data_IF_049863407953
#
_entry.id   IF_049863407953
#
_cell.length_a   1.000
_cell.length_b   1.000
_cell.length_c   1.000
_cell.angle_alpha   90.00
_cell.angle_beta   90.00
_cell.angle_gamma   90.00
#
_symmetry.space_group_name_H-M   'P 1'
#
loop_
_entity.id
_entity.type
_entity.pdbx_description
1 polymer ?
#
# COMPACT_ATOMS: atom_id res chain seq x y z
N UNK A 1 -9.96 29.11 -9.72
CA UNK A 1 -10.66 28.29 -10.14
C UNK A 1 -10.28 26.94 -11.34
N UNK A 2 -9.98 28.00 -12.59
CA UNK A 2 -9.06 27.34 -13.69
C UNK A 2 -7.90 26.58 -13.59
N UNK A 3 -6.99 28.15 -12.93
CA UNK A 3 -6.14 27.44 -12.63
C UNK A 3 -5.87 26.27 -11.68
N UNK A 4 -6.20 26.10 -10.48
CA UNK A 4 -6.77 24.78 -9.69
C UNK A 4 -6.91 23.80 -9.89
N UNK A 5 -7.73 23.84 -11.40
CA UNK A 5 -7.99 22.77 -12.04
C UNK A 5 -6.96 22.09 -12.98
N UNK A 6 -5.91 23.17 -13.52
CA UNK A 6 -4.98 22.49 -14.50
C UNK A 6 -4.05 21.84 -13.31
N UNK A 7 -3.11 22.81 -12.07
CA UNK A 7 -2.68 22.65 -11.33
C UNK A 7 -2.74 21.13 -10.73
N UNK A 8 -3.71 20.61 -10.63
CA UNK A 8 -4.31 19.29 -10.27
C UNK A 8 -4.10 18.26 -11.66
N UNK A 9 -4.60 18.52 -12.44
CA UNK A 9 -4.69 17.63 -13.67
C UNK A 9 -2.91 17.39 -14.02
N UNK A 10 -1.71 18.60 -13.74
CA UNK A 10 -0.15 18.81 -13.86
C UNK A 10 0.43 17.50 -12.57
N UNK A 11 -0.16 17.59 -11.52
CA UNK A 11 0.20 17.11 -9.75
C UNK A 11 -0.19 15.48 -10.43
N UNK A 12 -1.32 15.15 -11.35
CA UNK A 12 -1.65 13.77 -11.76
C UNK A 12 -0.75 13.57 -12.39
N UNK A 13 -0.59 14.07 -13.81
CA UNK A 13 0.22 13.60 -14.66
C UNK A 13 1.69 13.49 -13.82
N UNK A 14 1.93 14.29 -13.35
CA UNK A 14 3.82 13.74 -12.65
C UNK A 14 3.94 12.87 -11.91
N UNK A 15 2.58 12.44 -11.47
CA UNK A 15 2.74 11.31 -10.44
C UNK A 15 2.30 10.33 -11.37
N UNK A 16 1.54 10.24 -12.47
CA UNK A 16 1.22 8.84 -13.34
C UNK A 16 3.16 8.68 -14.51
N UNK A 17 3.64 9.62 -14.11
CA UNK A 17 5.44 9.61 -15.16
C UNK A 17 5.74 8.83 -14.28
N UNK A 18 5.84 9.55 -12.91
CA UNK A 18 6.71 8.48 -11.59
C UNK A 18 6.62 7.47 -11.46
N UNK A 19 5.14 7.13 -11.58
CA UNK A 19 5.11 5.91 -11.63
C UNK A 19 4.65 4.65 -12.63
N UNK A 20 5.10 4.85 -13.56
CA UNK A 20 5.03 4.51 -15.02
C UNK A 20 6.65 3.83 -14.88
N UNK A 21 7.74 4.98 -14.92
CA UNK A 21 9.20 5.15 -14.44
C UNK A 21 9.51 4.11 -13.68
N UNK A 22 8.75 3.74 -12.62
CA UNK A 22 9.23 3.05 -11.32
C UNK A 22 8.61 1.51 -11.57
N UNK A 23 7.55 1.47 -12.84
CA UNK A 23 6.92 -0.02 -12.87
C UNK A 23 7.96 -0.44 -14.06
N UNK A 24 8.42 0.32 -15.20
CA UNK A 24 9.73 0.43 -15.95
C UNK A 24 11.29 0.04 -15.76
N UNK A 25 11.38 0.85 -14.34
CA UNK A 25 12.69 -0.12 -13.84
C UNK A 25 12.35 -1.27 -13.20
N UNK A 26 11.20 -1.70 -12.33
CA UNK A 26 10.95 -2.88 -12.07
C UNK A 26 10.75 -4.50 -12.51
N UNK A 27 10.52 -3.66 -14.11
CA UNK A 27 10.44 -4.86 -14.80
C UNK A 27 11.88 -5.49 -15.24
N UNK A 28 12.58 -4.16 -15.21
CA UNK A 28 14.36 -4.66 -14.98
C UNK A 28 15.08 -5.58 -13.83
N UNK A 29 15.84 -6.65 -14.30
CA UNK A 29 16.03 -7.79 -13.28
C UNK A 29 17.11 -6.43 -12.20
N UNK A 30 16.89 -5.31 -11.27
CA UNK A 30 17.63 -5.01 -10.26
C UNK A 30 17.74 -5.66 -9.26
N UNK A 31 19.24 -6.03 -9.23
CA UNK A 31 19.37 -6.55 -8.07
C UNK A 31 18.80 -5.74 -6.38
N UNK A 32 18.21 -6.37 -5.83
CA UNK A 32 17.15 -5.73 -4.78
C UNK A 32 18.41 -5.94 -3.55
N UNK A 33 19.00 -4.64 -2.89
CA UNK A 33 19.62 -4.76 -1.51
C UNK A 33 18.93 -5.13 -0.13
N UNK A 34 18.87 -5.87 0.02
CA UNK A 34 18.31 -6.27 1.17
C UNK A 34 19.26 -5.64 2.60
N UNK A 35 18.84 -4.66 3.79
CA UNK A 35 19.17 -4.23 4.73
C UNK A 35 18.59 -5.05 6.08
N UNK A 36 19.04 -5.51 7.04
CA UNK A 36 18.18 -5.00 8.45
C UNK A 36 17.73 -4.02 8.77
N UNK A 37 16.17 -3.67 9.36
CA UNK A 37 15.46 -2.55 9.28
C UNK A 37 14.63 -2.65 10.17
N UNK A 38 14.29 -2.11 10.88
CA UNK A 38 12.81 -1.59 11.95
C UNK A 38 11.46 -1.27 11.26
N UNK A 39 10.70 -2.74 10.67
CA UNK A 39 9.81 -2.26 10.03
C UNK A 39 8.72 -1.64 11.15
N UNK A 40 8.46 -1.74 12.08
CA UNK A 40 7.44 -0.73 12.95
C UNK A 40 7.93 0.02 13.10
N UNK A 41 8.93 0.78 13.18
CA UNK A 41 9.74 2.24 13.22
C UNK A 41 9.12 2.65 11.82
N UNK A 42 9.00 1.94 10.26
CA UNK A 42 9.30 2.56 8.90
C UNK A 42 7.07 2.83 8.75
N UNK A 43 6.38 1.83 9.41
CA UNK A 43 5.02 2.14 9.42
C UNK A 43 4.70 2.80 10.27
N UNK A 44 5.34 3.37 11.58
CA UNK A 44 4.64 4.71 11.82
C UNK A 44 5.16 6.23 11.19
N UNK A 45 6.43 5.95 10.81
CA UNK A 45 6.74 6.94 9.95
C UNK A 45 5.80 7.28 8.71
N UNK A 46 5.27 6.18 8.01
CA UNK A 46 4.25 6.29 7.18
C UNK A 46 3.00 6.98 7.69
N UNK A 47 2.45 6.26 9.12
CA UNK A 47 1.09 6.62 9.60
C UNK A 47 1.04 8.49 9.62
N UNK A 48 2.19 9.07 10.33
CA UNK A 48 2.67 10.34 10.38
C UNK A 48 2.13 11.22 9.05
N UNK A 49 3.55 10.48 7.68
CA UNK A 49 2.56 11.23 6.60
C UNK A 49 1.29 11.11 5.67
N UNK A 50 0.42 10.47 6.56
CA UNK A 50 -1.53 10.36 6.51
C UNK A 50 -2.15 11.07 6.97
N UNK A 51 -1.65 11.77 8.62
CA UNK A 51 -2.34 12.30 9.85
C UNK A 51 -3.74 13.27 8.42
N UNK A 52 -3.02 14.30 7.76
CA UNK A 52 -3.82 15.49 7.39
C UNK A 52 -4.63 14.64 6.51
N UNK A 53 -4.44 13.38 5.36
CA UNK A 53 -5.66 13.09 4.75
C UNK A 53 -6.77 12.20 5.64
N UNK A 54 -6.39 11.84 6.80
CA UNK A 54 -7.34 11.45 7.80
C UNK A 54 -8.26 12.37 8.60
N UNK A 55 -7.43 13.58 8.51
CA UNK A 55 -8.81 14.64 9.17
C UNK A 55 -9.68 15.16 8.40
N UNK A 56 -8.90 15.47 7.13
CA UNK A 56 -9.87 15.70 5.91
C UNK A 56 -10.96 15.12 6.24
N UNK A 57 -10.93 13.71 6.00
CA UNK A 57 -12.18 13.06 5.51
C UNK A 57 -12.77 12.40 7.10
N UNK A 58 -12.72 12.83 8.43
CA UNK A 58 -12.58 13.21 9.81
C UNK A 58 -12.31 11.42 10.14
N UNK A 59 -11.80 10.69 9.71
CA UNK A 59 -11.24 9.08 9.44
C UNK A 59 -11.08 8.88 11.27
N UNK A 60 -11.22 7.91 11.67
CA UNK A 60 -10.46 7.46 12.48
C UNK A 60 -9.52 6.40 12.51
N UNK A 61 -7.74 6.35 13.68
CA UNK A 61 -7.30 5.33 13.28
C UNK A 61 -6.84 4.97 14.48
N UNK A 62 -6.87 3.55 14.41
CA UNK A 62 -6.51 2.56 15.25
C UNK A 62 -4.93 1.76 14.96
N UNK A 63 -3.87 1.92 16.11
CA UNK A 63 -3.00 1.79 15.69
C UNK A 63 -2.82 0.30 16.74
N UNK A 64 -1.63 -0.67 16.36
CA UNK A 64 -1.64 -2.19 16.65
C UNK A 64 0.12 -2.65 16.33
N UNK A 65 1.12 -1.13 16.68
CA UNK A 65 1.92 -2.26 15.94
C UNK A 65 3.14 -2.03 17.93
N UNK A 66 3.97 -3.55 17.40
CA UNK A 66 4.94 -3.56 18.95
C UNK A 66 6.29 -2.08 18.47
N UNK A 67 7.10 -1.94 19.62
CA UNK A 67 7.49 -1.18 19.90
C UNK A 67 8.86 -1.33 18.93
N UNK A 68 9.16 -2.63 18.80
CA UNK A 68 10.46 -2.78 17.60
C UNK A 68 10.21 -3.85 16.80
N UNK A 69 10.44 -4.27 15.49
CA UNK A 69 9.92 -5.57 14.63
C UNK A 69 10.98 -5.54 13.54
N UNK A 70 12.01 -5.86 13.50
CA UNK A 70 13.18 -5.91 12.91
C UNK A 70 13.30 -7.37 11.57
N UNK A 71 13.19 -7.06 10.66
CA UNK A 71 13.75 -7.75 9.42
C UNK A 71 14.41 -7.73 8.71
N UNK A 72 14.65 -8.32 6.95
CA UNK A 72 15.68 -7.59 6.64
C UNK A 72 14.52 -7.40 4.98
N UNK A 73 14.72 -6.20 4.54
CA UNK A 73 13.92 -5.20 3.57
C UNK A 73 15.00 -4.34 2.83
N UNK A 74 14.52 -4.02 1.64
CA UNK A 74 14.96 -2.81 1.15
C UNK A 74 14.11 -1.06 1.59
N UNK A 75 14.35 -1.01 2.44
CA UNK A 75 13.48 0.32 2.95
C UNK A 75 12.77 1.23 2.04
N UNK A 76 13.08 1.89 1.07
CA UNK A 76 12.31 2.86 0.51
C UNK A 76 11.35 1.71 -0.53
N UNK A 77 11.48 0.49 -1.11
CA UNK A 77 10.59 -0.12 -1.29
C UNK A 77 9.25 -0.41 -0.38
N UNK A 78 9.62 -0.50 0.65
CA UNK A 78 8.93 -1.03 1.75
C UNK A 78 8.25 0.12 2.24
N UNK A 79 8.55 1.44 2.41
CA UNK A 79 8.21 2.73 2.62
C UNK A 79 6.98 2.84 1.29
N UNK A 80 7.08 2.72 0.25
CA UNK A 80 6.56 2.57 -0.66
C UNK A 80 5.10 2.08 -1.14
N UNK A 81 5.56 0.57 -0.47
CA UNK A 81 4.32 -0.36 -0.57
C UNK A 81 3.09 -0.10 0.52
N UNK A 82 3.54 0.42 2.07
CA UNK A 82 2.77 1.05 2.88
C UNK A 82 2.15 1.89 2.48
N UNK A 83 2.95 3.23 2.33
CA UNK A 83 1.96 4.20 2.13
C UNK A 83 1.23 4.00 0.83
N UNK A 84 1.38 3.05 -0.02
CA UNK A 84 0.36 2.88 -1.27
C UNK A 84 -0.72 2.22 -0.58
N UNK A 85 -0.49 1.30 0.72
CA UNK A 85 -1.78 0.31 1.00
C UNK A 85 -2.85 1.36 1.88
N UNK A 86 -2.01 2.05 2.42
CA UNK A 86 -2.31 3.80 3.81
C UNK A 86 -3.06 4.21 2.97
N UNK A 87 -2.74 5.07 1.86
CA UNK A 87 -3.29 5.95 1.15
C UNK A 87 -4.70 5.01 0.34
N UNK A 88 -4.38 3.89 -0.12
CA UNK A 88 -5.26 3.62 -0.68
C UNK A 88 -7.08 3.06 -0.10
N UNK A 89 -6.75 2.90 1.31
CA UNK A 89 -7.56 2.35 2.54
C UNK A 89 -8.36 4.13 2.69
N UNK A 90 -7.37 4.80 2.91
CA UNK A 90 -7.90 6.10 3.51
C UNK A 90 -8.90 6.81 2.07
N UNK A 91 -8.58 6.36 1.29
CA UNK A 91 -9.02 7.39 -0.22
C UNK A 91 -10.42 6.15 -0.31
N UNK A 92 -10.84 5.05 -0.42
CA UNK A 92 -12.03 4.14 -0.36
C UNK A 92 -12.84 4.37 0.76
N UNK A 93 -12.37 4.44 2.07
CA UNK A 93 -13.17 3.97 3.01
C UNK A 93 -14.19 5.71 3.09
N UNK A 94 -15.14 5.84 2.99
CA UNK A 94 -15.96 7.19 3.54
C UNK A 94 -15.62 7.24 4.36
N UNK A 95 -16.22 8.97 4.67
CA UNK A 95 -15.81 9.73 5.45
C UNK A 95 -16.54 9.27 7.10
N UNK A 96 -15.93 9.21 8.02
CA UNK A 96 -16.01 9.22 9.68
C UNK A 96 -15.78 7.71 10.02
N UNK A 97 -15.48 7.07 9.02
CA UNK A 97 -14.83 5.49 9.30
C UNK A 97 -13.77 5.13 9.53
N UNK A 98 -13.33 3.82 9.91
CA UNK A 98 -11.79 3.68 10.61
C UNK A 98 -11.01 2.98 9.89
N UNK A 99 -9.86 3.11 10.24
CA UNK A 99 -8.74 2.87 9.80
C UNK A 99 -8.17 1.84 10.81
N UNK A 100 -7.77 0.89 10.48
CA UNK A 100 -6.82 0.16 11.60
C UNK A 100 -5.74 -0.24 10.74
N UNK A 101 -4.79 -0.61 11.51
CA UNK A 101 -3.15 -0.49 11.12
C UNK A 101 -2.66 -1.93 12.24
N UNK A 102 -2.21 -2.74 11.85
CA UNK A 102 -1.68 -4.08 12.66
C UNK A 102 -0.61 -4.29 12.07
N UNK A 103 0.42 -4.66 13.09
CA UNK A 103 2.14 -5.46 12.87
C UNK A 103 2.23 -6.27 14.01
N UNK A 104 2.22 -7.52 13.16
CA UNK A 104 2.42 -8.89 14.15
C UNK A 104 3.87 -9.83 13.71
N UNK A 105 4.54 -10.28 14.59
CA UNK A 105 5.31 -11.22 14.41
C UNK A 105 4.72 -12.92 14.40
N UNK A 106 5.02 -13.41 13.30
CA UNK A 106 4.20 -15.06 13.40
C UNK A 106 5.19 -15.89 12.89
N UNK A 107 5.55 -16.62 14.20
CA UNK A 107 7.07 -17.95 13.68
C UNK A 107 8.02 -16.88 12.72
N UNK A 108 8.70 -16.97 11.62
CA UNK A 108 9.74 -16.43 10.91
C UNK A 108 8.88 -15.69 9.75
N UNK A 109 7.71 -15.42 9.57
CA UNK A 109 7.10 -14.01 9.40
C UNK A 109 6.88 -12.43 10.39
N UNK A 110 6.57 -11.68 9.43
CA UNK A 110 6.04 -10.19 10.09
C UNK A 110 4.68 -10.31 9.02
N UNK A 111 3.51 -10.16 9.90
CA UNK A 111 2.36 -9.55 9.42
C UNK A 111 1.93 -8.52 9.35
N UNK A 112 1.85 -7.35 8.73
CA UNK A 112 1.02 -6.04 7.98
C UNK A 112 -0.34 -6.20 7.47
N UNK A 113 -0.51 -5.52 8.13
CA UNK A 113 -2.77 -5.48 8.29
C UNK A 113 -2.96 -3.74 8.10
N UNK A 114 -3.57 -3.87 7.07
CA UNK A 114 -4.34 -2.31 7.18
C UNK A 114 -5.79 -2.35 6.66
N UNK A 115 -6.79 -2.53 8.02
CA UNK A 115 -8.04 -2.81 7.29
C UNK A 115 -9.20 -1.68 7.62
N UNK A 116 -9.85 -0.80 6.42
CA UNK A 116 -10.72 0.20 5.99
C UNK A 116 -12.02 -0.22 6.01
N UNK A 117 -12.33 0.36 7.11
CA UNK A 117 -14.36 0.28 6.87
C UNK A 117 -14.87 1.05 5.99
N UNK A 118 -16.46 0.47 6.21
CA UNK A 118 -17.81 1.02 5.72
C UNK A 118 -17.43 0.84 3.85
N UNK A 119 -17.04 0.20 3.48
CA UNK A 119 -16.56 -0.24 1.72
C UNK A 119 -16.61 -1.55 1.77
N UNK A 120 -16.81 -2.20 0.27
CA UNK A 120 -16.75 -4.05 0.38
C UNK A 120 -16.20 -3.75 -1.80
N UNK A 121 -15.09 -5.09 -1.77
CA UNK A 121 -15.08 -4.92 -3.20
C UNK A 121 -15.99 -5.97 -3.64
N UNK A 122 -16.55 -5.65 -5.01
CA UNK A 122 -17.02 -6.77 -5.69
C UNK A 122 -16.06 -7.96 -5.30
N UNK A 123 -16.64 -9.55 -5.59
CA UNK A 123 -16.16 -10.37 -5.48
C UNK A 123 -15.38 -10.81 -6.78
N UNK A 124 -15.68 -9.91 -7.92
CA UNK A 124 -15.20 -10.75 -9.01
C UNK A 124 -14.17 -9.54 -9.51
N UNK A 125 -13.84 -8.41 -8.59
CA UNK A 125 -13.01 -7.45 -8.49
C UNK A 125 -11.59 -7.79 -8.07
N UNK A 126 -11.90 -8.46 -7.35
CA UNK A 126 -10.68 -8.92 -5.92
C UNK A 126 -9.64 -9.61 -6.61
N UNK A 127 -9.63 -10.49 -7.46
CA UNK A 127 -8.69 -11.24 -8.40
C UNK A 127 -7.78 -10.11 -9.47
N UNK A 128 -8.79 -8.80 -9.57
CA UNK A 128 -7.96 -7.80 -10.84
C UNK A 128 -7.30 -6.73 -9.91
N UNK A 129 -7.53 -6.48 -8.56
CA UNK A 129 -7.39 -5.03 -7.94
C UNK A 129 -5.27 -5.03 -7.87
N UNK A 130 -4.90 -6.02 -8.18
CA UNK A 130 -3.44 -5.88 -8.45
C UNK A 130 -2.88 -6.01 -9.66
N UNK A 131 -3.89 -5.91 -10.97
CA UNK A 131 -3.73 -5.31 -12.13
C UNK A 131 -2.71 -4.06 -12.30
N UNK A 132 -2.07 -3.74 -13.43
CA UNK A 132 -1.56 -2.27 -13.74
C UNK A 132 -3.19 -1.53 -14.19
N UNK A 133 -3.41 -0.34 -13.70
CA UNK A 133 -4.49 0.48 -14.29
C UNK A 133 -5.93 -0.47 -14.24
N UNK A 134 -5.85 -1.33 -13.49
CA UNK A 134 -7.60 -1.53 -13.53
C UNK A 134 -7.90 -0.79 -11.98
N UNK A 135 -9.23 -0.62 -12.45
CA UNK A 135 -10.10 -0.22 -11.49
C UNK A 135 -11.74 -0.05 -11.72
N UNK A 136 -12.16 -0.43 -10.35
CA UNK A 136 -13.42 -0.99 -10.21
C UNK A 136 -14.34 0.27 -10.57
N UNK A 137 -15.53 0.06 -11.33
CA UNK A 137 -16.56 0.97 -12.72
C UNK A 137 -16.80 2.20 -10.78
N UNK A 138 -17.48 1.37 -10.33
CA UNK A 138 -17.86 2.85 -8.47
C UNK A 138 -16.35 3.46 -8.02
N UNK A 139 -15.23 3.22 -8.70
CA UNK A 139 -13.94 3.73 -8.33
C UNK A 139 -13.48 5.37 -9.51
N UNK A 140 -14.25 4.54 -10.92
CA UNK A 140 -14.61 5.27 -11.91
C UNK A 140 -15.09 6.27 -12.19
N UNK A 141 -16.19 6.49 -10.88
CA UNK A 141 -17.23 7.91 -11.09
C UNK A 141 -16.80 8.12 -10.29
N UNK A 142 -16.74 8.43 -8.76
CA UNK A 142 -15.91 8.83 -8.32
C UNK A 142 -14.43 9.74 -8.32
N UNK A 143 -14.32 11.47 -8.16
CA UNK A 143 -13.63 11.91 -8.22
C UNK A 143 -12.24 11.71 -7.74
N UNK A 144 -11.51 10.23 -7.31
CA UNK A 144 -10.98 9.64 -6.14
C UNK A 144 -9.45 9.84 -7.07
N UNK A 145 -9.12 10.11 -8.28
CA UNK A 145 -8.15 10.72 -8.82
C UNK A 145 -6.75 9.78 -8.90
N UNK A 146 -7.06 8.27 -8.67
CA UNK A 146 -6.16 7.04 -8.73
C UNK A 146 -5.91 6.68 -10.13
N UNK A 147 -4.68 6.56 -9.93
CA UNK A 147 -4.01 5.92 -11.27
C UNK A 147 -4.25 4.49 -11.82
N UNK A 148 -4.57 3.80 -10.97
CA UNK A 148 -4.95 2.23 -11.24
C UNK A 148 -3.18 1.63 -10.90
N UNK A 149 -2.38 2.35 -10.44
CA UNK A 149 -1.09 1.65 -10.72
C UNK A 149 -0.27 1.26 -8.90
N UNK A 150 -1.08 1.84 -8.29
CA UNK A 150 -0.57 1.72 -6.72
C UNK A 150 -0.72 0.32 -5.94
N UNK A 151 -1.69 -0.49 -6.15
CA UNK A 151 -1.76 -1.54 -6.15
C UNK A 151 -0.09 -2.76 -6.74
N UNK A 152 -0.75 -2.09 -8.25
CA UNK A 152 0.33 -2.79 -8.50
C UNK A 152 1.70 -3.03 -8.71
N UNK A 153 2.25 -1.44 -7.69
CA UNK A 153 3.66 -1.56 -7.12
C UNK A 153 3.67 -1.92 -6.33
N UNK A 154 2.53 -2.32 -5.26
CA UNK A 154 2.92 -3.38 -4.10
C UNK A 154 2.97 -4.47 -4.85
N UNK A 155 1.94 -4.86 -5.29
CA UNK A 155 2.31 -6.10 -5.87
C UNK A 155 3.94 -6.29 -6.22
N UNK A 156 4.76 -5.51 -7.33
CA UNK A 156 6.18 -5.80 -7.59
C UNK A 156 6.98 -5.84 -6.90
N UNK A 157 6.60 -4.96 -5.45
CA UNK A 157 7.91 -5.17 -4.31
C UNK A 157 7.59 -6.27 -3.48
N UNK A 158 6.36 -6.97 -3.29
CA UNK A 158 6.31 -8.16 -2.38
C UNK A 158 6.51 -8.89 -3.51
N UNK A 159 6.62 -9.45 -4.75
CA UNK A 159 7.38 -10.56 -5.06
C UNK A 159 8.62 -10.39 -5.55
N UNK A 160 9.70 -8.81 -5.27
CA UNK A 160 11.11 -8.84 -5.06
C UNK A 160 11.39 -9.16 -3.69
N UNK A 161 10.43 -8.96 -2.80
CA UNK A 161 11.13 -9.18 -1.06
C UNK A 161 9.99 -10.74 -0.72
N UNK A 162 9.97 -12.09 -1.93
CA UNK A 162 9.46 -12.87 -1.37
C UNK A 162 8.25 -13.28 -0.58
N UNK A 163 7.76 -11.92 -0.49
CA UNK A 163 6.12 -11.81 0.32
C UNK A 163 5.20 -12.12 -0.13
N UNK A 164 4.37 -12.80 0.60
CA UNK A 164 2.54 -12.69 0.60
C UNK A 164 1.81 -11.74 0.58
N UNK A 165 0.64 -11.74 -0.23
CA UNK A 165 -0.12 -10.07 0.21
C UNK A 165 -1.02 -10.52 -0.64
N UNK A 166 -2.19 -9.80 -0.03
CA UNK A 166 -3.48 -9.89 -0.22
C UNK A 166 -4.17 -8.79 0.04
N UNK A 167 -5.95 -9.17 -0.72
CA UNK A 167 -6.77 -8.51 0.27
C UNK A 167 -8.02 -9.50 0.02
N UNK A 168 -9.01 -8.68 1.13
CA UNK A 168 -10.47 -9.85 1.29
C UNK A 168 -11.00 -8.57 1.65
N UNK A 169 -12.82 -8.93 1.61
CA UNK A 169 -13.43 -8.40 2.63
C UNK A 169 -13.52 -9.23 3.95
N UNK A 170 -13.46 -7.94 4.86
CA UNK A 170 -14.42 -8.66 6.04
C UNK A 170 -15.57 -8.42 6.50
N UNK A 171 -16.04 -8.38 7.30
CA UNK A 171 -17.59 -8.19 8.04
C UNK A 171 -18.00 -6.76 7.95
N UNK A 172 -16.64 -5.94 8.49
CA UNK A 172 -16.61 -4.48 8.37
C UNK A 172 -16.17 -3.75 7.27
N UNK A 173 -15.23 -3.95 5.88
CA UNK A 173 -14.79 -3.36 5.30
C UNK A 173 -13.64 -4.31 4.37
N UNK A 174 -12.95 -3.61 4.25
CA UNK A 174 -11.50 -4.74 3.23
C UNK A 174 -10.68 -4.61 4.27
N UNK A 175 -9.48 -5.54 4.09
CA UNK A 175 -8.58 -6.03 4.79
C UNK A 175 -7.15 -6.42 3.61
N UNK A 176 -6.36 -5.33 3.60
CA UNK A 176 -4.91 -5.43 3.01
C UNK A 176 -4.04 -6.12 4.02
N UNK A 177 -3.38 -7.17 3.48
CA UNK A 177 -2.31 -7.83 4.15
C UNK A 177 -1.06 -8.09 3.82
N UNK A 178 0.11 -8.05 4.05
CA UNK A 178 1.29 -8.28 3.84
C UNK A 178 2.05 -9.24 4.72
N UNK A 179 3.06 -10.33 4.11
CA UNK A 179 3.57 -11.32 5.02
C UNK A 179 5.26 -11.34 4.89
N UNK A 180 5.85 -10.21 5.41
CA UNK A 180 7.45 -10.88 4.65
C UNK A 180 8.13 -11.40 5.67
N UNK A 181 9.06 -12.50 5.17
CA UNK A 181 9.70 -13.06 5.67
C UNK A 181 10.83 -11.85 6.59
N UNK A 182 11.29 -12.94 7.99
CA UNK A 182 12.37 -11.99 8.62
C UNK A 182 13.15 -12.22 7.99
N UNK A 183 13.95 -13.26 7.28
CA UNK A 183 14.92 -13.57 7.14
C UNK A 183 14.88 -13.42 5.32
N UNK A 184 15.51 -13.13 4.41
CA UNK A 184 15.34 -12.83 2.76
C UNK A 184 16.35 -14.14 2.87
N UNK A 185 16.07 -14.93 1.76
CA UNK A 185 16.75 -16.13 1.30
C UNK A 185 17.34 -15.48 0.40
N UNK A 186 18.95 -15.14 0.49
CA UNK A 186 19.79 -15.19 -0.50
C UNK A 186 19.63 -16.38 -1.57
N UNK A 187 18.85 -16.05 -2.89
CA UNK A 187 19.31 -17.31 -3.76
C UNK A 187 19.79 -16.55 -4.52
N UNK A 188 21.17 -17.60 -4.74
CA UNK A 188 22.51 -16.98 -4.97
C UNK A 188 21.53 -17.99 -6.56
N UNK A 189 21.52 -16.95 -7.65
CA UNK A 189 21.59 -16.88 -8.96
C UNK A 189 22.32 -17.71 -9.33
N UNK A 190 22.26 -18.91 -9.56
CA UNK A 190 23.70 -20.09 -10.06
C UNK A 190 23.59 -19.17 -12.01
#
# INVERSE_FOLDING_TARGET
EYMERSLAVVERMEKLVKELLYVSKADGKQKVEYKTADLAELVRVQIATITDLLEEKEQRLEVNIPDRLICEMEPAQMERAIQNILVNAIRYSPKGELIRVSLAKADDTVCCEVENTGVHIPEDAISHLFEAFYRTDTSRNRNTGGTGLGLYIVRKIMEMHHAEYGIQNTKRGVLFWIKLPIKQSTFNSI
#
